data_IF_391527967909
#
_entry.id   IF_391527967909
#
_cell.length_a   1.000
_cell.length_b   1.000
_cell.length_c   1.000
_cell.angle_alpha   90.00
_cell.angle_beta   90.00
_cell.angle_gamma   90.00
#
_symmetry.space_group_name_H-M   'P 1'
#
loop_
_entity.id
_entity.type
_entity.pdbx_description
1 polymer ?
#
# COMPACT_ATOMS: atom_id res chain seq x y z
N UNK A 1 15.79 -15.98 35.98
CA UNK A 1 16.48 -15.60 34.62
C UNK A 1 15.31 -14.41 34.13
N UNK A 2 15.91 -12.91 33.46
CA UNK A 2 15.52 -11.88 33.30
C UNK A 2 14.46 -12.50 31.79
N UNK A 3 13.28 -11.99 32.04
CA UNK A 3 12.48 -11.87 30.57
C UNK A 3 12.70 -11.03 29.22
N UNK A 4 13.23 -11.24 28.60
CA UNK A 4 13.30 -9.93 27.38
C UNK A 4 12.14 -9.76 27.15
N UNK A 5 11.68 -8.39 27.85
CA UNK A 5 10.87 -7.25 26.99
C UNK A 5 10.87 -7.67 25.43
N UNK A 6 9.89 -7.65 25.25
CA UNK A 6 9.48 -7.82 23.70
C UNK A 6 9.28 -6.22 22.98
N UNK A 7 10.71 -5.61 23.21
CA UNK A 7 10.36 -4.24 22.40
C UNK A 7 10.08 -4.18 21.15
N UNK A 8 8.94 -3.74 21.27
CA UNK A 8 7.77 -3.76 19.75
C UNK A 8 8.77 -2.93 18.54
N UNK A 9 10.19 -3.85 17.66
CA UNK A 9 10.29 -2.96 16.96
C UNK A 9 9.71 -2.39 15.78
N UNK A 10 9.30 -1.18 15.88
CA UNK A 10 8.48 -0.46 15.00
C UNK A 10 8.79 -0.10 13.88
N UNK A 11 8.27 -0.86 12.87
CA UNK A 11 9.11 -0.78 11.31
C UNK A 11 9.86 0.65 10.93
N UNK A 12 10.81 0.93 10.90
CA UNK A 12 11.36 1.99 10.14
C UNK A 12 10.29 2.56 8.94
N UNK A 13 10.12 3.67 9.02
CA UNK A 13 9.38 4.31 7.89
C UNK A 13 10.50 5.17 6.90
N UNK A 14 10.36 5.22 6.13
CA UNK A 14 11.19 5.84 4.60
C UNK A 14 9.71 6.89 4.18
N UNK A 15 10.34 8.22 3.34
CA UNK A 15 9.85 9.56 3.49
C UNK A 15 10.08 8.71 1.90
N UNK A 16 9.45 7.97 1.53
CA UNK A 16 9.50 8.00 -0.39
C UNK A 16 8.21 8.14 -0.87
N UNK A 17 8.20 9.20 -1.96
CA UNK A 17 6.93 8.97 -2.71
C UNK A 17 7.04 8.39 -4.30
N UNK A 18 6.77 7.19 -3.81
CA UNK A 18 6.33 6.08 -5.00
C UNK A 18 5.34 6.21 -5.74
N UNK A 19 5.28 6.09 -6.89
CA UNK A 19 4.27 5.93 -7.66
C UNK A 19 3.11 4.31 -7.28
N UNK A 20 1.91 4.55 -7.18
CA UNK A 20 0.94 3.92 -6.61
C UNK A 20 0.08 3.40 -7.18
N UNK A 21 -0.38 2.05 -7.91
CA UNK A 21 -2.09 2.32 -8.38
C UNK A 21 -2.37 1.20 -6.85
N UNK A 22 -3.88 1.40 -6.79
CA UNK A 22 -4.68 1.27 -5.45
C UNK A 22 -5.88 0.45 -6.27
N UNK A 23 -6.06 -0.82 -5.52
CA UNK A 23 -7.16 -1.18 -5.94
C UNK A 23 -7.92 -1.63 -4.51
N UNK A 24 -9.12 -0.79 -3.91
CA UNK A 24 -10.20 -1.28 -3.09
C UNK A 24 -11.00 -2.11 -3.04
N UNK A 25 -11.25 -3.01 -1.95
CA UNK A 25 -12.39 -4.42 -2.30
C UNK A 25 -12.68 -3.91 -0.85
N UNK A 26 -13.98 -4.36 -1.10
CA UNK A 26 -15.07 -4.25 -0.08
C UNK A 26 -14.78 -4.81 1.22
N UNK A 27 -14.90 -4.22 2.43
CA UNK A 27 -14.90 -5.79 3.23
C UNK A 27 -16.10 -6.02 3.71
N UNK A 28 -16.02 -7.53 3.79
CA UNK A 28 -17.28 -8.13 3.46
C UNK A 28 -17.31 -9.79 4.50
N UNK A 29 -17.90 -10.58 4.44
CA UNK A 29 -18.09 -11.75 5.28
C UNK A 29 -18.43 -13.04 3.73
N UNK A 30 -17.88 -13.38 3.04
CA UNK A 30 -18.46 -14.46 2.17
C UNK A 30 -17.83 -14.20 1.07
N UNK A 31 -18.37 -15.30 -0.08
CA UNK A 31 -17.58 -15.56 -1.61
C UNK A 31 -17.81 -14.66 -2.43
N UNK A 32 -19.00 -13.49 -2.07
CA UNK A 32 -19.46 -12.66 -2.99
C UNK A 32 -17.96 -11.49 -3.23
N UNK A 33 -17.06 -11.53 -1.79
CA UNK A 33 -16.00 -10.55 -2.32
C UNK A 33 -14.88 -11.21 -2.87
N UNK A 34 -14.89 -11.63 -3.97
CA UNK A 34 -13.99 -12.54 -4.83
C UNK A 34 -14.13 -12.33 -6.22
N UNK A 35 -15.19 -11.80 -6.76
CA UNK A 35 -15.96 -11.76 -8.00
C UNK A 35 -16.45 -10.25 -8.16
N UNK A 36 -16.18 -9.32 -7.14
CA UNK A 36 -16.56 -7.68 -7.54
C UNK A 36 -15.48 -7.27 -8.11
N UNK A 37 -15.96 -5.91 -8.40
CA UNK A 37 -15.26 -4.80 -9.37
C UNK A 37 -14.73 -4.39 -8.38
N UNK A 38 -13.86 -3.93 -8.55
CA UNK A 38 -13.33 -3.15 -7.09
C UNK A 38 -13.73 -1.62 -6.89
N UNK A 39 -13.93 -1.80 -5.78
CA UNK A 39 -15.05 0.04 -5.06
C UNK A 39 -14.15 1.34 -5.36
N UNK A 40 -12.71 1.02 -5.40
CA UNK A 40 -12.08 2.42 -5.63
C UNK A 40 -10.89 1.83 -6.36
N UNK A 41 -10.36 2.30 -7.61
CA UNK A 41 -8.99 2.20 -8.04
C UNK A 41 -8.87 3.95 -8.50
N UNK A 42 -7.58 3.95 -8.04
CA UNK A 42 -7.07 5.34 -7.92
C UNK A 42 -5.38 4.89 -8.43
N UNK A 43 -4.78 5.91 -9.23
CA UNK A 43 -3.11 6.35 -9.12
C UNK A 43 -2.99 7.28 -8.57
N UNK A 44 -1.99 7.10 -7.42
CA UNK A 44 -1.79 7.79 -6.41
C UNK A 44 -0.20 7.71 -6.32
N UNK A 45 0.52 8.91 -5.22
CA UNK A 45 1.96 8.34 -4.86
C UNK A 45 2.21 8.01 -3.37
N UNK A 46 3.03 7.43 -2.78
CA UNK A 46 2.96 7.30 -1.29
C UNK A 46 3.62 8.19 -0.89
N UNK A 47 3.27 8.70 0.83
CA UNK A 47 3.90 9.60 1.39
C UNK A 47 5.01 9.21 2.40
N UNK A 48 5.17 7.74 2.97
CA UNK A 48 5.56 7.23 3.65
C UNK A 48 5.73 5.55 3.23
N UNK A 49 6.63 4.77 3.44
CA UNK A 49 6.69 3.12 3.36
C UNK A 49 7.60 2.35 4.44
N UNK A 50 7.27 1.94 4.83
CA UNK A 50 7.56 0.80 5.38
C UNK A 50 7.76 -0.75 5.71
N UNK A 51 8.17 -1.65 5.97
CA UNK A 51 8.19 -3.33 5.84
C UNK A 51 6.47 -3.75 6.50
N UNK A 52 6.17 -3.15 7.30
CA UNK A 52 4.65 -3.39 7.44
C UNK A 52 3.32 -2.29 6.66
N UNK A 53 3.77 -1.81 6.20
CA UNK A 53 2.84 -0.67 5.40
C UNK A 53 3.44 0.37 4.62
N UNK A 54 2.30 0.94 4.00
CA UNK A 54 2.53 2.72 3.57
C UNK A 54 1.41 3.32 3.98
N UNK A 55 1.61 4.96 3.69
CA UNK A 55 0.72 6.10 3.64
C UNK A 55 0.31 6.63 2.72
N UNK A 56 -0.32 6.99 2.30
CA UNK A 56 -0.82 7.53 0.99
C UNK A 56 -2.17 8.39 1.03
N UNK A 57 -2.69 9.05 -0.23
CA UNK A 57 -4.13 9.85 -0.33
C UNK A 57 -4.61 9.46 -1.16
N UNK A 58 -5.62 9.49 -0.85
CA UNK A 58 -7.16 9.30 -2.07
C UNK A 58 -8.28 10.46 -2.18
N UNK A 59 -8.66 10.11 -2.99
CA UNK A 59 -10.21 11.31 -3.10
C UNK A 59 -11.10 11.04 -2.35
N UNK A 60 -11.50 9.52 -2.37
CA UNK A 60 -12.39 9.18 -1.90
C UNK A 60 -11.99 8.21 -0.54
N UNK A 61 -12.88 8.17 0.07
CA UNK A 61 -12.50 7.75 1.82
C UNK A 61 -12.67 6.02 1.52
N UNK A 62 -11.94 5.11 1.95
CA UNK A 62 -12.26 3.94 1.87
C UNK A 62 -12.37 3.80 3.44
N UNK A 63 -13.63 2.44 3.56
CA UNK A 63 -14.06 2.04 4.69
C UNK A 63 -12.71 0.96 4.99
N UNK A 64 -12.37 1.95 6.69
CA UNK A 64 -11.02 0.53 7.34
C UNK A 64 -11.92 -1.00 7.71
N UNK A 65 -10.71 -1.86 7.43
CA UNK A 65 -11.09 -3.20 7.23
C UNK A 65 -10.90 -3.21 5.92
N UNK A 66 -11.13 -2.10 4.64
CA UNK A 66 -11.27 -2.85 3.21
C UNK A 66 -10.09 -3.60 2.90
N UNK A 67 -10.20 -4.33 2.08
CA UNK A 67 -9.07 -5.22 1.27
C UNK A 67 -8.43 -4.33 0.46
N UNK A 68 -7.34 -4.47 0.06
CA UNK A 68 -6.40 -3.58 -0.79
C UNK A 68 -5.50 -4.19 -1.41
N UNK A 69 -5.40 -4.28 -2.72
CA UNK A 69 -4.17 -4.83 -3.90
C UNK A 69 -3.51 -3.31 -4.02
N UNK A 70 -2.18 -3.35 -4.11
CA UNK A 70 -1.40 -2.31 -4.70
C UNK A 70 -0.16 -2.86 -5.54
N UNK A 71 0.26 -2.12 -6.72
CA UNK A 71 1.16 -1.90 -7.63
C UNK A 71 1.94 -0.62 -6.82
N UNK A 72 3.46 -0.56 -6.20
CA UNK A 72 4.17 0.44 -6.52
C UNK A 72 5.34 0.02 -6.92
N UNK A 73 5.35 1.42 -7.92
CA UNK A 73 6.57 1.27 -9.18
C UNK A 73 7.87 2.06 -8.11
N UNK A 74 8.97 0.84 -8.49
CA UNK A 74 10.10 1.57 -7.77
C UNK A 74 10.85 2.54 -9.44
N UNK A 75 10.80 3.18 -8.88
CA UNK A 75 11.92 4.67 -9.48
C UNK A 75 13.16 3.43 -10.50
N UNK A 76 13.00 3.77 -11.89
CA UNK A 76 14.09 3.57 -13.23
C UNK A 76 15.50 3.48 -12.44
N UNK A 77 16.18 2.37 -13.05
CA UNK A 77 17.87 2.28 -12.11
C UNK A 77 18.34 3.44 -12.89
N UNK A 78 19.32 4.12 -12.54
CA UNK A 78 20.22 4.97 -13.73
C UNK A 78 20.65 4.12 -14.83
N UNK A 79 20.34 4.80 -15.66
CA UNK A 79 20.26 3.80 -17.28
C UNK A 79 19.55 3.32 -18.23
N UNK A 80 18.31 3.79 -17.28
CA UNK A 80 17.01 3.60 -17.81
C UNK A 80 16.83 2.08 -17.86
N UNK A 81 17.06 1.77 -16.70
CA UNK A 81 16.33 0.08 -17.17
C UNK A 81 14.85 0.12 -15.80
N UNK A 82 14.18 -0.83 -16.51
CA UNK A 82 13.21 -0.59 -16.22
C UNK A 82 13.22 -0.98 -14.28
N UNK A 83 12.29 0.17 -13.68
CA UNK A 83 12.67 -0.29 -12.06
C UNK A 83 11.64 -1.56 -11.55
N UNK A 84 11.63 -2.17 -10.73
CA UNK A 84 11.11 -2.90 -10.38
C UNK A 84 9.95 -2.50 -9.93
N UNK A 85 8.83 -3.64 -9.41
CA UNK A 85 7.53 -3.27 -9.38
C UNK A 85 7.20 -3.81 -7.64
N UNK A 86 6.68 -3.50 -6.95
CA UNK A 86 6.20 -4.29 -5.41
C UNK A 86 4.54 -4.65 -5.58
N UNK A 87 4.35 -5.91 -5.70
CA UNK A 87 2.70 -6.06 -5.80
C UNK A 87 2.27 -6.37 -4.07
N UNK A 88 1.35 -5.95 -3.86
CA UNK A 88 1.37 -5.89 -2.08
C UNK A 88 -0.53 -6.08 -2.14
N UNK A 89 -0.54 -7.13 -1.02
CA UNK A 89 -1.81 -7.09 -0.79
C UNK A 89 -1.87 -6.64 0.38
N UNK A 90 -2.73 -5.95 1.30
CA UNK A 90 -3.05 -5.36 2.57
C UNK A 90 -4.37 -5.80 2.82
N UNK A 91 -4.43 -4.35 4.07
CA UNK A 91 -6.09 -4.06 4.77
C UNK A 91 -5.73 -2.38 4.92
N UNK A 92 -6.91 -1.47 5.13
CA UNK A 92 -6.64 -0.66 5.72
C UNK A 92 -6.96 -0.63 6.71
N UNK A 93 -5.87 -0.05 7.65
CA UNK A 93 -6.08 -0.10 8.80
C UNK A 93 -6.34 1.36 10.11
N UNK A 94 -6.42 2.54 8.60
CA UNK A 94 -7.02 3.65 9.19
C UNK A 94 -7.33 4.98 8.21
N UNK A 95 -8.03 5.95 8.52
CA UNK A 95 -8.30 6.88 7.83
C UNK A 95 -8.88 8.46 7.98
N UNK A 96 -7.59 9.54 7.61
CA UNK A 96 -7.69 10.78 8.08
C UNK A 96 -8.06 11.48 7.21
N UNK A 97 -9.48 12.36 7.73
CA UNK A 97 -9.62 13.17 6.54
C UNK A 97 -9.23 14.63 6.21
N UNK A 98 -9.98 15.48 5.24
CA UNK A 98 -9.99 16.83 5.24
C UNK A 98 -8.00 17.04 4.77
N UNK A 99 -7.20 15.83 4.69
CA UNK A 99 -5.89 16.24 3.97
C UNK A 99 -5.65 17.42 3.03
N UNK A 100 -4.24 17.36 3.17
CA UNK A 100 -4.00 18.37 1.90
C UNK A 100 -4.66 18.17 0.32
N UNK A 101 -5.13 19.26 -0.03
CA UNK A 101 -5.97 18.96 -1.59
C UNK A 101 -7.69 18.30 -1.06
N UNK A 102 -8.02 18.21 -0.18
CA UNK A 102 -9.41 17.93 -0.17
C UNK A 102 -9.42 16.35 -0.09
N UNK A 103 -8.13 15.85 -0.07
CA UNK A 103 -8.15 14.18 0.02
C UNK A 103 -8.07 13.58 1.12
N UNK A 104 -8.68 11.98 0.99
CA UNK A 104 -8.32 11.26 2.50
C UNK A 104 -6.83 10.63 2.41
N UNK A 105 -6.57 10.98 3.68
CA UNK A 105 -5.65 9.96 4.33
C UNK A 105 -5.54 8.96 4.34
N UNK A 106 -4.55 8.07 4.14
CA UNK A 106 -5.26 5.97 4.19
C UNK A 106 -3.89 5.88 4.51
N UNK A 107 -3.67 4.52 5.69
CA UNK A 107 -2.89 3.98 6.43
C UNK A 107 -3.17 2.82 5.93
N UNK A 108 -2.16 1.58 5.11
CA UNK A 108 -2.51 0.60 4.96
C UNK A 108 -1.38 -0.20 5.61
N UNK A 109 -1.95 -1.51 6.15
CA UNK A 109 -0.75 -2.46 6.61
C UNK A 109 -0.79 -3.59 5.62
N UNK A 110 0.37 -3.83 5.42
CA UNK A 110 0.88 -4.66 4.34
C UNK A 110 0.92 -6.45 5.06
N UNK A 111 -0.38 -7.33 4.54
CA UNK A 111 0.01 -8.65 4.73
C UNK A 111 0.63 -9.44 4.10
N UNK A 112 0.91 -8.87 2.90
CA UNK A 112 1.90 -10.15 2.02
C UNK A 112 2.31 -9.04 0.80
N UNK A 113 3.31 -9.16 0.46
CA UNK A 113 4.14 -8.38 -0.83
C UNK A 113 5.18 -9.10 -1.09
N UNK A 114 5.38 -8.91 -2.76
CA UNK A 114 6.33 -9.90 -3.89
C UNK A 114 6.90 -8.39 -4.63
N UNK A 115 8.38 -8.43 -4.51
CA UNK A 115 8.81 -7.59 -5.46
C UNK A 115 9.11 -8.49 -6.65
N UNK A 116 8.76 -7.83 -7.56
CA UNK A 116 8.63 -8.33 -8.70
C UNK A 116 10.03 -7.63 -9.63
N UNK A 117 11.05 -7.92 -9.82
CA UNK A 117 12.41 -7.42 -10.91
C UNK A 117 11.83 -7.05 -12.04
N UNK A 118 12.22 -6.27 -12.65
CA UNK A 118 12.30 -5.84 -13.99
C UNK A 118 12.48 -6.56 -14.83
N UNK A 119 11.45 -7.08 -16.11
CA UNK A 119 11.97 -8.09 -16.65
C UNK A 119 12.79 -7.44 -17.58
N UNK A 120 13.70 -8.63 -18.26
CA UNK A 120 14.69 -8.15 -19.24
C UNK A 120 14.28 -8.63 -20.31
N UNK A 121 13.59 -7.35 -21.11
CA UNK A 121 13.61 -7.17 -22.84
C UNK A 121 14.79 -7.69 -23.26
N UNK A 122 14.62 -8.98 -23.46
CA UNK A 122 15.70 -9.77 -24.72
C UNK A 122 15.62 -9.20 -25.85
#
# INVERSE_FOLDING_TARGET
MPKAASGDLRPRRYQLFLPLKVWVRSWGRGEQAKSAKPQLEEETITENISSAGCYFLLEEEPEIGSRVEMEIKMEPKPGGKPGSKVICRGRIVRTEKEMKGGKTGVGCAFERYRIIPPSKKF
#
